data_IF_217396186068
#
_entry.id   IF_217396186068
#
_cell.length_a   1.000
_cell.length_b   1.000
_cell.length_c   1.000
_cell.angle_alpha   90.00
_cell.angle_beta   90.00
_cell.angle_gamma   90.00
#
_symmetry.space_group_name_H-M   'P 1'
#
loop_
_entity.id
_entity.type
_entity.pdbx_description
1 polymer ?
#
# COMPACT_ATOMS: atom_id res chain seq x y z
N UNK A 1 -4.82 40.39 -41.85
CA UNK A 1 -5.30 40.57 -40.45
C UNK A 1 -5.54 39.14 -39.81
N UNK A 2 -3.80 39.33 -38.84
CA UNK A 2 -4.10 37.89 -38.26
C UNK A 2 -3.49 38.07 -37.32
N UNK A 3 -3.38 38.84 -36.29
CA UNK A 3 -2.94 39.29 -34.71
C UNK A 3 -3.79 39.91 -34.21
N UNK A 4 -4.40 38.51 -33.26
CA UNK A 4 -5.16 39.16 -32.17
C UNK A 4 -5.52 37.52 -31.10
N UNK A 5 -5.47 36.41 -31.57
CA UNK A 5 -6.25 35.37 -30.67
C UNK A 5 -4.91 34.57 -29.84
N UNK A 6 -3.82 34.61 -29.87
CA UNK A 6 -2.78 34.68 -29.00
C UNK A 6 -2.45 35.11 -27.72
N UNK A 7 -2.79 36.45 -27.70
CA UNK A 7 -2.53 36.51 -26.24
C UNK A 7 -3.48 36.68 -25.21
N UNK A 8 -4.78 36.19 -25.66
CA UNK A 8 -5.81 35.96 -24.61
C UNK A 8 -5.79 34.41 -24.00
N UNK A 9 -5.01 33.24 -24.54
CA UNK A 9 -4.94 32.49 -24.21
C UNK A 9 -3.58 32.30 -23.47
N UNK A 10 -3.00 33.07 -23.11
CA UNK A 10 -1.33 33.20 -22.43
C UNK A 10 -1.71 33.63 -21.04
N UNK A 11 -2.70 34.82 -21.47
CA UNK A 11 -3.17 35.38 -20.23
C UNK A 11 -4.03 34.30 -18.98
N UNK A 12 -5.43 34.04 -19.69
CA UNK A 12 -5.33 32.68 -19.10
C UNK A 12 -4.80 31.42 -17.99
N UNK A 13 -4.02 31.24 -18.59
CA UNK A 13 -2.92 30.20 -18.29
C UNK A 13 -2.37 30.73 -17.36
N UNK A 14 -1.71 32.14 -17.30
CA UNK A 14 -0.94 32.93 -16.55
C UNK A 14 -1.69 32.98 -14.75
N UNK A 15 -3.08 33.53 -15.52
CA UNK A 15 -3.55 33.48 -14.16
C UNK A 15 -3.77 32.39 -13.63
N UNK A 16 -4.17 31.17 -13.68
CA UNK A 16 -4.74 29.93 -13.07
C UNK A 16 -3.30 29.55 -12.67
N UNK A 17 -2.21 29.52 -12.89
CA UNK A 17 -0.80 29.30 -12.92
C UNK A 17 -0.08 30.00 -11.17
N UNK A 18 -1.05 31.51 -11.36
CA UNK A 18 -0.22 32.15 -10.12
C UNK A 18 -1.28 32.65 -9.07
N UNK A 19 -2.86 31.69 -9.47
CA UNK A 19 -3.54 31.56 -8.29
C UNK A 19 -3.54 30.24 -7.73
N UNK A 20 -2.19 29.44 -7.97
CA UNK A 20 -2.16 27.82 -7.60
C UNK A 20 -0.71 28.23 -6.90
N UNK A 21 0.21 29.30 -6.67
CA UNK A 21 1.17 29.12 -6.42
C UNK A 21 0.99 30.39 -5.37
N UNK A 22 -0.16 30.92 -4.39
CA UNK A 22 -0.69 32.28 -3.48
C UNK A 22 -0.96 31.12 -2.22
N UNK A 23 -1.26 29.84 -2.61
CA UNK A 23 -2.04 29.05 -1.53
C UNK A 23 -1.25 28.21 -0.75
N UNK A 24 -0.01 28.45 -0.74
CA UNK A 24 1.39 27.39 0.07
C UNK A 24 1.74 28.45 1.31
N UNK A 25 1.35 27.64 2.41
CA UNK A 25 1.65 28.76 3.58
C UNK A 25 3.29 28.13 3.63
N UNK A 26 3.79 29.22 4.78
CA UNK A 26 5.46 28.23 4.92
C UNK A 26 4.98 26.60 5.21
N UNK A 27 4.42 26.07 5.58
CA UNK A 27 4.35 24.82 6.11
C UNK A 27 4.17 23.45 4.94
N UNK A 28 3.69 24.21 3.27
CA UNK A 28 4.07 23.85 2.83
C UNK A 28 2.47 22.64 2.44
N UNK A 29 1.78 23.11 2.97
CA UNK A 29 0.08 22.37 2.62
C UNK A 29 -0.85 22.94 2.19
N UNK A 30 -1.37 22.65 1.54
CA UNK A 30 -2.57 23.07 0.53
C UNK A 30 -3.51 23.11 1.03
N UNK A 31 -4.35 24.29 1.52
CA UNK A 31 -6.14 24.30 2.03
C UNK A 31 -6.19 25.49 1.60
N UNK A 32 -7.43 25.99 2.22
CA UNK A 32 -8.31 27.46 2.12
C UNK A 32 -7.96 28.02 3.08
N UNK A 33 -7.21 28.56 3.10
CA UNK A 33 -7.04 29.87 3.95
C UNK A 33 -8.34 31.01 3.57
N UNK A 34 -9.05 31.17 4.93
CA UNK A 34 -9.99 32.17 5.53
C UNK A 34 -9.66 33.31 5.46
N UNK A 35 -10.16 34.82 5.38
CA UNK A 35 -9.83 35.71 5.41
C UNK A 35 -9.92 36.05 6.97
N UNK A 36 -9.63 35.55 7.78
CA UNK A 36 -9.23 35.57 9.35
C UNK A 36 -7.84 34.77 9.63
N UNK A 37 -6.90 34.43 8.86
CA UNK A 37 -6.13 34.16 8.56
C UNK A 37 -5.57 32.34 8.64
N UNK A 38 -7.09 31.12 9.09
CA UNK A 38 -7.25 30.17 9.67
C UNK A 38 -7.20 28.99 8.71
N UNK A 39 -6.21 28.18 8.98
CA UNK A 39 -6.32 27.39 7.76
C UNK A 39 -7.29 25.88 8.37
N UNK A 40 -8.15 25.70 7.55
CA UNK A 40 -8.56 24.63 7.80
C UNK A 40 -8.29 23.61 6.49
N UNK A 41 -7.52 22.75 6.90
CA UNK A 41 -7.30 21.53 5.84
C UNK A 41 -8.87 20.37 6.31
N UNK A 42 -9.21 20.07 4.67
CA UNK A 42 -10.00 19.36 4.04
C UNK A 42 -9.85 17.86 5.07
N UNK A 43 -10.72 17.24 4.34
CA UNK A 43 -10.46 15.85 5.11
C UNK A 43 -9.81 15.00 4.37
N UNK A 44 -8.84 14.02 4.89
CA UNK A 44 -7.85 13.52 4.02
C UNK A 44 -8.02 12.01 4.31
N UNK A 45 -8.19 11.01 2.93
CA UNK A 45 -7.61 10.08 3.75
C UNK A 45 -6.12 9.41 3.77
N UNK A 46 -5.57 8.98 5.22
CA UNK A 46 -4.29 8.88 5.13
C UNK A 46 -4.17 7.27 5.42
N UNK A 47 -3.23 6.85 4.46
CA UNK A 47 -2.67 5.07 4.26
C UNK A 47 -1.57 4.88 4.86
N UNK A 48 -1.67 4.46 5.61
CA UNK A 48 0.05 3.51 5.99
C UNK A 48 0.04 2.13 5.43
N UNK A 49 0.63 2.39 4.43
CA UNK A 49 1.15 0.93 3.36
C UNK A 49 1.85 -0.06 4.35
N UNK A 50 1.89 -1.13 4.08
CA UNK A 50 2.93 -1.64 5.30
C UNK A 50 3.48 -2.95 4.41
N UNK A 51 4.73 -3.08 3.62
CA UNK A 51 4.72 -4.41 3.20
C UNK A 51 4.78 -5.51 4.37
N UNK A 52 4.50 -7.04 4.15
CA UNK A 52 4.15 -8.03 4.87
C UNK A 52 5.66 -8.31 5.54
N UNK A 53 5.21 -9.21 6.59
CA UNK A 53 7.00 -9.44 7.56
C UNK A 53 7.56 -10.82 6.40
N UNK A 54 8.35 -11.19 7.00
CA UNK A 54 9.46 -11.37 6.55
C UNK A 54 8.60 -13.47 6.28
N UNK A 55 8.64 -13.52 4.52
CA UNK A 55 8.16 -14.49 4.40
C UNK A 55 9.12 -15.95 4.31
N UNK A 56 8.87 -17.26 3.89
CA UNK A 56 9.65 -18.25 3.53
C UNK A 56 10.40 -18.09 2.56
N UNK A 57 9.85 -17.33 1.30
CA UNK A 57 10.35 -17.13 0.48
C UNK A 57 11.51 -16.07 0.07
N UNK A 58 11.15 -15.14 1.23
CA UNK A 58 12.46 -13.74 0.97
C UNK A 58 13.36 -14.13 1.84
N UNK A 59 13.14 -15.72 2.82
CA UNK A 59 14.46 -16.53 3.72
C UNK A 59 15.53 -17.40 2.40
N UNK A 60 14.29 -17.90 1.87
CA UNK A 60 15.01 -18.21 0.47
C UNK A 60 15.92 -17.30 -0.61
N UNK A 61 15.13 -16.43 -0.72
CA UNK A 61 16.15 -14.99 -1.83
C UNK A 61 17.38 -15.12 -1.36
N UNK A 62 17.02 -14.60 0.29
CA UNK A 62 18.61 -14.20 0.97
C UNK A 62 19.70 -15.26 0.92
N UNK A 63 19.21 -16.58 0.87
CA UNK A 63 20.28 -17.91 0.57
C UNK A 63 20.59 -18.15 -0.75
N UNK A 64 20.18 -17.40 -1.46
CA UNK A 64 20.14 -17.79 -3.24
C UNK A 64 19.58 -18.95 -3.28
N UNK A 65 18.44 -19.55 -2.65
CA UNK A 65 17.32 -21.00 -2.73
C UNK A 65 16.52 -21.05 -3.12
N UNK A 66 16.16 -19.40 -3.93
CA UNK A 66 14.57 -19.31 -4.16
C UNK A 66 13.89 -20.05 -5.34
N UNK A 67 14.83 -20.25 -6.16
CA UNK A 67 13.91 -21.26 -7.55
C UNK A 67 13.80 -22.74 -7.12
N UNK A 68 14.71 -22.88 -6.13
CA UNK A 68 14.42 -24.36 -5.75
C UNK A 68 13.23 -24.57 -4.67
N UNK A 69 13.64 -23.13 -3.70
CA UNK A 69 12.40 -23.29 -2.80
C UNK A 69 11.54 -22.65 -2.26
N UNK A 70 11.26 -22.15 -3.19
CA UNK A 70 9.53 -21.29 -3.52
C UNK A 70 8.64 -21.89 -3.04
N UNK A 71 7.70 -21.18 -2.81
CA UNK A 71 6.23 -22.10 -2.79
C UNK A 71 5.66 -21.05 -3.41
N UNK A 72 4.45 -21.15 -4.08
CA UNK A 72 3.06 -20.30 -4.50
C UNK A 72 3.05 -18.74 -3.50
N UNK A 73 2.19 -19.54 -2.74
CA UNK A 73 1.86 -18.45 -1.47
C UNK A 73 2.47 -19.16 -0.43
N UNK A 74 3.63 -18.63 0.34
CA UNK A 74 4.49 -18.71 1.08
C UNK A 74 4.10 -18.18 2.55
N UNK A 75 4.09 -18.84 4.04
CA UNK A 75 4.32 -18.59 5.30
C UNK A 75 4.86 -17.68 5.67
N UNK A 76 4.81 -16.86 7.20
CA UNK A 76 5.70 -16.09 7.60
C UNK A 76 6.73 -16.86 8.17
N UNK A 77 7.94 -16.60 7.79
CA UNK A 77 9.13 -16.87 8.47
C UNK A 77 8.85 -16.71 10.47
N UNK A 78 10.04 -17.19 11.09
CA UNK A 78 9.84 -17.10 12.61
C UNK A 78 10.12 -15.59 12.57
N UNK A 79 10.75 -15.46 11.92
CA UNK A 79 11.36 -13.75 12.80
C UNK A 79 9.95 -12.64 11.73
N UNK A 80 9.76 -13.28 10.71
CA UNK A 80 8.29 -12.63 10.06
C UNK A 80 7.42 -12.59 10.93
N UNK A 81 7.19 -13.57 11.31
CA UNK A 81 5.87 -13.86 12.61
C UNK A 81 5.89 -12.52 13.63
N UNK A 82 7.60 -12.78 14.35
CA UNK A 82 7.71 -11.74 15.15
C UNK A 82 7.46 -9.98 14.85
N UNK A 83 8.00 -9.78 13.47
CA UNK A 83 7.80 -8.64 13.21
C UNK A 83 6.31 -8.09 13.03
N UNK A 84 5.66 -9.02 12.28
CA UNK A 84 4.29 -8.76 12.45
C UNK A 84 3.49 -8.28 13.87
N UNK A 85 3.91 -9.14 15.00
CA UNK A 85 3.51 -8.71 17.01
C UNK A 85 4.01 -7.23 16.93
N UNK A 86 5.45 -6.96 16.47
CA UNK A 86 6.19 -5.72 17.03
C UNK A 86 5.41 -4.68 16.42
N UNK A 87 5.00 -4.88 15.23
CA UNK A 87 4.38 -3.99 14.49
C UNK A 87 2.80 -3.65 15.14
N UNK A 88 2.03 -5.22 15.51
CA UNK A 88 0.55 -4.95 16.36
C UNK A 88 0.57 -4.37 17.45
N UNK A 89 2.10 -4.44 18.09
CA UNK A 89 2.14 -3.84 19.82
C UNK A 89 2.75 -2.22 19.33
N UNK A 90 3.50 -2.02 18.57
CA UNK A 90 3.51 -0.26 18.59
C UNK A 90 2.21 0.29 17.76
N UNK A 91 1.50 -0.27 16.95
CA UNK A 91 0.10 0.39 16.06
C UNK A 91 -0.82 -0.05 17.87
N UNK A 92 -1.05 -0.87 18.36
CA UNK A 92 -2.35 -0.57 19.77
C UNK A 92 -1.54 0.25 20.42
N UNK A 93 -0.42 1.33 20.85
CA UNK A 93 0.22 2.04 21.59
C UNK A 93 -0.10 3.14 20.95
N UNK A 94 -1.35 4.44 21.30
CA UNK A 94 -1.68 5.80 20.18
C UNK A 94 -0.22 6.46 20.29
N UNK A 95 0.51 6.74 21.57
CA UNK A 95 1.27 7.42 21.52
C UNK A 95 2.65 6.86 20.61
N UNK A 96 2.60 5.82 20.38
CA UNK A 96 3.50 5.67 19.40
C UNK A 96 3.08 5.56 18.03
N UNK A 97 1.56 4.70 17.85
CA UNK A 97 1.12 4.78 16.27
C UNK A 97 0.82 6.49 16.54
N UNK A 98 1.36 7.19 16.75
CA UNK A 98 0.95 9.00 16.21
C UNK A 98 2.33 9.66 15.46
N UNK A 99 3.27 8.64 15.46
CA UNK A 99 4.36 8.94 14.65
C UNK A 99 4.27 8.58 13.03
N UNK A 100 3.19 7.61 13.20
CA UNK A 100 2.59 7.26 11.81
C UNK A 100 1.41 8.39 11.19
N UNK A 101 1.20 9.10 12.04
CA UNK A 101 -0.50 9.75 12.40
C UNK A 101 -1.38 8.64 12.58
N UNK A 102 -1.22 7.80 12.81
CA UNK A 102 -1.91 6.50 13.28
C UNK A 102 -2.63 6.46 14.28
N UNK A 103 -2.81 6.97 15.36
CA UNK A 103 -3.04 6.86 16.62
C UNK A 103 -4.40 6.68 16.63
N UNK A 104 -5.73 6.89 15.99
CA UNK A 104 -6.54 5.64 15.45
C UNK A 104 -6.50 5.28 14.14
N UNK A 105 -6.57 3.73 13.77
CA UNK A 105 -6.78 3.45 12.89
C UNK A 105 -8.47 2.98 12.35
N UNK A 106 -8.71 3.34 11.20
CA UNK A 106 -9.99 3.25 11.05
C UNK A 106 -10.40 1.93 10.27
N UNK A 107 -10.04 1.84 9.45
CA UNK A 107 -9.96 0.52 8.27
C UNK A 107 -8.53 -0.10 8.86
N UNK A 108 -8.33 -1.44 8.26
CA UNK A 108 -7.56 -2.27 7.68
C UNK A 108 -7.84 -3.07 6.28
N UNK A 109 -7.11 -2.86 5.21
CA UNK A 109 -7.20 -3.58 4.26
C UNK A 109 -5.93 -4.37 3.84
N UNK A 110 -6.53 -5.15 3.85
CA UNK A 110 -5.01 -6.80 3.64
C UNK A 110 -5.60 -7.29 1.69
N UNK A 111 -4.56 -7.67 1.44
CA UNK A 111 -3.59 -8.47 0.51
C UNK A 111 -4.18 -10.01 0.75
N UNK A 112 -4.83 -10.92 -0.34
CA UNK A 112 -5.56 -12.14 -0.06
C UNK A 112 -4.68 -13.41 0.16
N UNK A 113 -3.07 -12.93 0.51
CA UNK A 113 -1.91 -13.86 0.42
C UNK A 113 -1.78 -14.36 1.89
N UNK A 114 -1.45 -15.33 2.15
CA UNK A 114 -1.05 -15.76 3.56
C UNK A 114 -0.30 -14.84 4.25
N UNK A 115 0.95 -14.66 3.66
CA UNK A 115 1.91 -13.91 4.69
C UNK A 115 1.41 -12.49 4.73
N UNK A 116 0.33 -11.85 4.29
CA UNK A 116 -0.28 -10.51 5.01
C UNK A 116 -1.55 -10.57 5.44
N UNK A 117 -2.34 -11.63 4.93
CA UNK A 117 -3.10 -11.87 6.21
C UNK A 117 -2.58 -12.17 7.83
N UNK A 118 -1.74 -12.65 8.32
CA UNK A 118 -0.32 -13.07 9.11
C UNK A 118 -0.09 -12.18 9.64
N UNK A 119 0.20 -11.05 8.65
CA UNK A 119 0.89 -9.97 9.05
C UNK A 119 0.38 -8.61 9.65
N UNK A 120 -1.25 -8.90 9.29
CA UNK A 120 -2.33 -8.12 9.75
C UNK A 120 -3.21 -8.61 10.79
N UNK A 121 -3.28 -9.78 11.25
CA UNK A 121 -3.77 -10.34 12.88
C UNK A 121 -3.37 -9.77 13.92
N UNK A 122 -1.88 -9.71 14.33
CA UNK A 122 -1.87 -8.61 15.31
C UNK A 122 -2.14 -7.06 15.59
N UNK A 123 -2.17 -6.52 14.58
CA UNK A 123 -2.68 -5.23 14.30
C UNK A 123 -4.13 -4.97 14.48
N UNK A 124 -4.67 -6.02 13.99
CA UNK A 124 -6.02 -6.80 14.40
C UNK A 124 -6.75 -6.61 15.42
N UNK A 125 -6.03 -7.24 16.21
CA UNK A 125 -5.91 -7.54 17.75
C UNK A 125 -6.06 -6.83 18.53
N UNK A 126 -4.68 -5.65 18.61
CA UNK A 126 -4.38 -4.67 19.19
C UNK A 126 -5.50 -3.12 19.01
N UNK A 127 -6.54 -3.50 17.55
CA UNK A 127 -7.11 -2.38 17.19
C UNK A 127 -8.45 -2.71 17.31
N UNK A 128 -8.50 -3.95 17.60
CA UNK A 128 -9.99 -5.00 17.42
C UNK A 128 -11.05 -4.19 16.13
N UNK A 129 -10.21 -4.11 15.08
CA UNK A 129 -10.62 -3.80 13.75
C UNK A 129 -10.74 -5.41 13.49
N UNK A 130 -11.91 -5.55 11.79
CA UNK A 130 -11.52 -6.48 11.17
C UNK A 130 -11.31 -6.20 9.76
N UNK A 131 -10.31 -6.68 9.10
CA UNK A 131 -9.28 -6.44 8.19
C UNK A 131 -10.62 -6.98 7.05
N UNK A 132 -10.91 -5.65 6.26
CA UNK A 132 -11.30 -6.25 4.85
C UNK A 132 -10.00 -6.72 4.04
N UNK A 133 -10.36 -7.68 2.86
CA UNK A 133 -9.45 -8.63 1.76
C UNK A 133 -9.90 -7.90 0.86
N UNK A 134 -8.80 -7.19 -0.23
CA UNK A 134 -9.31 -6.78 -1.38
C UNK A 134 -8.26 -7.17 -2.27
N UNK A 135 -8.78 -7.91 -3.16
CA UNK A 135 -8.17 -8.65 -3.90
C UNK A 135 -7.49 -8.11 -5.09
N UNK A 136 -7.36 -6.92 -5.41
CA UNK A 136 -6.34 -6.19 -5.99
C UNK A 136 -5.33 -5.63 -5.39
N UNK A 137 -4.65 -5.82 -4.37
CA UNK A 137 -3.75 -5.80 -4.08
C UNK A 137 -2.38 -6.49 -3.78
N UNK A 138 -2.84 -7.39 -4.34
CA UNK A 138 -1.82 -8.83 -4.33
C UNK A 138 -0.37 -8.32 -4.57
N UNK A 139 0.37 -8.96 -4.59
CA UNK A 139 2.01 -8.88 -5.02
C UNK A 139 2.14 -9.18 -6.74
N UNK A 140 2.89 -8.20 -7.05
CA UNK A 140 3.27 -8.73 -8.60
C UNK A 140 3.66 -10.10 -8.86
N UNK A 141 3.02 -10.14 -10.11
CA UNK A 141 3.14 -11.94 -10.19
C UNK A 141 1.34 -12.95 -10.30
N UNK A 142 1.14 -12.28 -8.95
CA UNK A 142 -0.08 -13.04 -8.53
C UNK A 142 0.31 -14.30 -7.74
N UNK A 143 -0.24 -15.50 -7.60
CA UNK A 143 -0.19 -16.47 -7.46
C UNK A 143 0.60 -17.90 -8.22
N UNK A 144 1.39 -18.14 -8.18
CA UNK A 144 1.74 -19.16 -9.13
C UNK A 144 2.88 -20.20 -9.21
N UNK A 145 3.04 -21.49 -9.43
CA UNK A 145 3.95 -22.35 -9.62
C UNK A 145 4.74 -22.24 -10.81
N UNK A 146 6.31 -22.43 -10.60
CA UNK A 146 7.41 -22.25 -11.83
C UNK A 146 7.75 -23.54 -11.97
N UNK A 147 8.47 -24.11 -13.63
CA UNK A 147 9.14 -24.85 -13.90
C UNK A 147 10.60 -24.58 -13.40
N UNK A 148 11.32 -25.98 -13.32
CA UNK A 148 12.71 -25.89 -12.66
C UNK A 148 13.97 -24.78 -13.72
N UNK A 149 12.91 -24.22 -14.38
CA UNK A 149 14.10 -23.26 -15.64
C UNK A 149 13.63 -22.18 -15.16
N UNK A 150 12.69 -22.16 -14.73
CA UNK A 150 11.77 -20.55 -14.41
C UNK A 150 11.55 -19.41 -15.53
N UNK A 151 11.18 -20.23 -16.46
CA UNK A 151 10.52 -19.81 -18.16
C UNK A 151 9.35 -20.13 -18.34
N UNK A 152 8.35 -21.26 -17.29
CA UNK A 152 7.14 -20.97 -17.47
C UNK A 152 6.09 -21.38 -16.15
N UNK A 153 5.03 -20.62 -16.45
CA UNK A 153 4.51 -19.98 -15.06
C UNK A 153 2.76 -20.92 -14.84
N UNK A 154 2.20 -21.47 -13.62
CA UNK A 154 1.07 -21.81 -13.65
C UNK A 154 0.26 -21.11 -12.34
N UNK A 155 -0.53 -20.81 -12.88
CA UNK A 155 -1.77 -20.08 -11.92
C UNK A 155 -2.24 -20.74 -11.29
N UNK A 156 -2.09 -20.46 -10.02
CA UNK A 156 -2.77 -20.94 -8.51
C UNK A 156 -3.73 -20.02 -7.77
N UNK A 157 -5.06 -20.77 -7.17
CA UNK A 157 -6.03 -20.08 -6.98
C UNK A 157 -5.70 -19.20 -5.50
N UNK A 158 -4.91 -19.63 -5.02
CA UNK A 158 -4.50 -19.35 -3.46
C UNK A 158 -5.27 -19.87 -2.50
N UNK A 159 -5.35 -19.04 -1.51
CA UNK A 159 -6.34 -19.69 -0.25
C UNK A 159 -7.56 -19.72 -0.44
N UNK A 160 -8.51 -20.75 -0.53
CA UNK A 160 -10.19 -20.49 -0.72
C UNK A 160 -11.17 -19.85 0.47
N UNK A 161 -11.95 -19.61 0.27
CA UNK A 161 -12.34 -19.37 1.30
C UNK A 161 -12.99 -19.52 2.37
N UNK A 162 -12.85 -20.80 2.42
CA UNK A 162 -13.09 -22.07 3.65
C UNK A 162 -11.90 -21.61 4.25
N UNK A 163 -10.98 -21.63 3.50
CA UNK A 163 -9.18 -21.45 4.23
C UNK A 163 -9.57 -20.60 4.63
N UNK A 164 -9.32 -19.52 4.07
CA UNK A 164 -9.40 -18.35 4.89
C UNK A 164 -10.27 -18.19 6.36
N UNK A 165 -11.35 -18.59 6.24
CA UNK A 165 -12.31 -17.98 7.14
C UNK A 165 -12.05 -18.86 8.41
N UNK A 166 -11.40 -20.18 7.82
CA UNK A 166 -11.11 -20.98 9.49
C UNK A 166 -9.68 -20.32 9.96
N UNK A 167 -8.84 -20.02 9.05
CA UNK A 167 -7.29 -19.11 9.55
C UNK A 167 -8.18 -18.43 10.46
N UNK A 168 -8.76 -17.04 9.68
CA UNK A 168 -8.70 -15.83 9.83
C UNK A 168 -10.39 -15.41 9.66
N UNK A 169 -11.59 -15.63 11.24
CA UNK A 169 -12.70 -15.97 11.41
C UNK A 169 -12.96 -14.60 11.78
N UNK A 170 -12.57 -13.59 11.96
CA UNK A 170 -13.02 -12.37 11.98
C UNK A 170 -12.81 -11.33 10.87
N UNK A 171 -12.22 -11.83 9.70
CA UNK A 171 -12.03 -10.99 8.53
C UNK A 171 -13.05 -11.09 7.22
N UNK A 172 -13.26 -9.60 6.68
CA UNK A 172 -13.81 -9.77 6.01
C UNK A 172 -13.85 -9.87 4.52
N UNK A 173 -14.16 -10.88 3.85
CA UNK A 173 -13.94 -11.29 2.72
C UNK A 173 -14.96 -11.10 1.63
N UNK A 174 -14.71 -10.44 0.51
CA UNK A 174 -14.96 -9.92 -0.71
C UNK A 174 -15.67 -11.14 -1.59
N UNK A 175 -16.74 -11.35 -2.62
CA UNK A 175 -17.48 -12.64 -3.10
C UNK A 175 -16.36 -12.90 -4.40
N UNK A 176 -15.20 -12.48 -4.33
CA UNK A 176 -14.39 -12.47 -5.44
C UNK A 176 -13.36 -13.79 -4.70
N UNK A 177 -13.23 -13.96 -3.33
CA UNK A 177 -12.32 -14.83 -2.59
C UNK A 177 -14.15 -16.49 -2.65
N UNK A 178 -13.57 -17.19 -3.21
CA UNK A 178 -14.22 -18.24 -2.99
C UNK A 178 -14.22 -20.02 -2.61
N UNK A 179 -14.39 -20.97 -3.24
CA UNK A 179 -14.47 -22.27 -3.42
C UNK A 179 -12.92 -22.84 -4.25
N UNK A 180 -12.53 -21.88 -4.65
CA UNK A 180 -11.66 -21.72 -5.81
C UNK A 180 -10.36 -21.06 -5.41
N UNK A 181 -10.37 -19.84 -4.89
CA UNK A 181 -9.40 -19.26 -4.04
C UNK A 181 -9.31 -18.28 -4.93
N UNK A 182 -8.53 -16.56 -4.86
CA UNK A 182 -8.67 -15.68 -4.98
C UNK A 182 -7.99 -15.03 -6.05
N UNK A 183 -7.07 -15.72 -6.93
CA UNK A 183 -6.44 -15.64 -7.81
C UNK A 183 -6.91 -15.98 -9.47
N UNK A 184 -6.93 -15.03 -10.13
CA UNK A 184 -8.02 -14.99 -11.50
C UNK A 184 -7.05 -15.27 -12.85
N UNK A 185 -5.75 -14.89 -12.74
CA UNK A 185 -4.84 -14.53 -13.86
C UNK A 185 -4.72 -15.74 -14.34
N UNK A 186 -4.11 -15.60 -15.73
CA UNK A 186 -3.94 -17.19 -16.60
C UNK A 186 -2.81 -17.83 -16.19
N UNK A 187 -1.79 -16.88 -15.53
CA UNK A 187 -0.40 -17.56 -15.23
C UNK A 187 0.14 -16.46 -14.43
N UNK A 188 1.29 -15.89 -14.44
CA UNK A 188 2.44 -14.61 -13.75
C UNK A 188 1.51 -13.69 -14.36
N UNK A 189 1.15 -12.53 -13.17
CA UNK A 189 0.94 -11.07 -13.92
C UNK A 189 2.62 -10.57 -14.39
N UNK A 190 2.28 -9.82 -15.33
CA UNK A 190 3.23 -8.98 -15.75
C UNK A 190 3.53 -7.42 -15.34
N UNK A 191 4.70 -7.05 -15.22
CA UNK A 191 4.93 -5.29 -14.46
C UNK A 191 3.66 -4.51 -14.84
N UNK A 192 3.57 -4.59 -16.82
CA UNK A 192 2.62 -4.05 -17.25
C UNK A 192 1.25 -4.26 -16.59
N UNK A 193 0.72 -5.66 -16.78
CA UNK A 193 -0.80 -6.19 -15.90
C UNK A 193 -0.66 -5.13 -14.61
N UNK A 194 0.63 -5.36 -13.71
CA UNK A 194 0.93 -5.22 -12.47
C UNK A 194 0.39 -3.67 -12.07
N UNK A 195 1.13 -2.73 -13.06
CA UNK A 195 1.24 -1.47 -13.12
C UNK A 195 -0.17 -0.83 -13.20
N UNK A 196 -1.00 -1.59 -14.28
CA UNK A 196 -2.21 -0.60 -14.44
C UNK A 196 -3.48 -1.24 -13.54
N UNK A 197 -3.26 -2.60 -12.60
CA UNK A 197 -4.00 -2.71 -11.70
C UNK A 197 -3.48 -1.75 -10.58
N UNK A 198 -2.34 -1.48 -10.60
CA UNK A 198 -1.88 -0.14 -9.37
C UNK A 198 -3.06 1.47 -9.83
N UNK A 199 -2.66 1.64 -10.98
CA UNK A 199 -3.64 2.73 -10.99
C UNK A 199 -4.74 2.40 -10.96
N UNK A 200 -5.81 1.54 -11.15
CA UNK A 200 -7.24 0.98 -10.88
C UNK A 200 -7.04 1.39 -9.53
N UNK A 201 -6.52 0.45 -8.70
CA UNK A 201 -6.55 1.04 -7.10
C UNK A 201 -5.76 2.10 -6.23
N UNK A 202 -5.26 3.04 -7.79
CA UNK A 202 -5.10 4.69 -6.66
C UNK A 202 -6.59 5.39 -7.20
N UNK A 203 -7.27 4.89 -8.14
CA UNK A 203 -8.09 5.69 -8.82
C UNK A 203 -9.52 5.11 -7.88
N UNK A 204 -9.63 4.13 -6.93
CA UNK A 204 -9.91 3.44 -6.02
C UNK A 204 -10.18 4.41 -4.90
N UNK A 205 -8.53 4.66 -4.59
CA UNK A 205 -8.36 5.37 -3.23
C UNK A 205 -8.60 6.87 -3.76
N UNK A 206 -8.62 7.35 -4.54
CA UNK A 206 -8.53 8.72 -4.59
C UNK A 206 -10.50 8.94 -4.79
N UNK A 207 -11.09 8.20 -5.28
CA UNK A 207 -12.50 8.20 -5.05
C UNK A 207 -13.30 8.04 -3.61
N UNK A 208 -12.46 7.16 -2.91
CA UNK A 208 -12.66 6.56 -1.55
C UNK A 208 -12.44 8.31 -0.68
N UNK A 209 -11.34 8.70 -0.81
CA UNK A 209 -10.83 10.03 -0.66
C UNK A 209 -11.95 11.36 -1.00
N UNK A 210 -12.35 11.23 -2.12
CA UNK A 210 -13.68 12.07 -2.67
C UNK A 210 -14.94 12.21 -1.61
N UNK A 211 -15.24 11.28 -1.58
CA UNK A 211 -16.52 10.99 -1.08
C UNK A 211 -16.61 11.21 0.51
N UNK A 212 -15.27 11.20 1.32
CA UNK A 212 -14.87 11.74 3.02
C UNK A 212 -15.83 12.68 3.12
N UNK A 213 -16.08 12.69 4.23
CA UNK A 213 -16.93 13.57 5.45
C UNK A 213 -16.01 14.02 6.35
N UNK A 214 -15.19 13.22 6.46
CA UNK A 214 -14.29 13.51 7.83
C UNK A 214 -12.64 12.58 7.38
N UNK A 215 -12.06 12.96 8.09
CA UNK A 215 -10.49 12.21 7.64
C UNK A 215 -10.59 11.28 7.99
N UNK A 216 -10.11 10.26 7.35
CA UNK A 216 -9.72 8.84 7.79
C UNK A 216 -8.67 7.79 7.73
N UNK A 217 -8.00 7.40 8.52
CA UNK A 217 -6.91 6.43 8.69
C UNK A 217 -7.34 4.95 8.46
N UNK A 218 -6.52 4.18 7.00
CA UNK A 218 -6.45 3.19 6.46
C UNK A 218 -5.14 2.55 6.74
N UNK A 219 -4.88 1.20 7.63
CA UNK A 219 -3.56 0.47 7.25
C UNK A 219 -3.92 -0.41 6.08
N UNK A 220 -2.72 -0.28 5.10
CA UNK A 220 -3.00 -1.38 3.71
C UNK A 220 -1.64 -2.20 4.04
N UNK A 221 -2.31 -4.01 4.16
CA UNK A 221 -0.85 -4.61 4.33
C UNK A 221 -0.98 -5.54 3.20
N UNK A 222 0.25 -4.95 2.36
CA UNK A 222 0.40 -5.63 0.75
C UNK A 222 1.89 -5.90 0.76
N UNK A 223 2.60 -5.29 -0.18
CA UNK A 223 4.05 -6.58 -0.61
C UNK A 223 4.60 -5.55 -1.24
N UNK A 224 5.93 -5.76 -1.38
CA UNK A 224 6.83 -5.11 -2.27
C UNK A 224 6.80 -4.33 -3.43
N UNK A 225 6.67 -5.44 -4.31
CA UNK A 225 6.63 -4.90 -5.91
C UNK A 225 5.21 -4.15 -6.47
N UNK A 226 4.33 -4.58 -5.29
CA UNK A 226 3.01 -3.82 -5.36
C UNK A 226 2.71 -2.61 -4.81
N UNK A 227 3.44 -2.19 -3.74
CA UNK A 227 3.80 -0.66 -3.35
C UNK A 227 4.14 -0.10 -3.68
N UNK A 228 6.09 -0.32 -4.87
CA UNK A 228 6.37 0.26 -5.83
C UNK A 228 5.80 0.33 -7.10
N UNK A 229 5.11 -0.60 -7.31
CA UNK A 229 3.81 0.01 -8.38
C UNK A 229 2.99 1.18 -8.17
N UNK A 230 2.53 0.75 -6.77
CA UNK A 230 1.49 1.67 -6.44
C UNK A 230 2.20 3.24 -6.21
N UNK A 231 3.09 3.58 -5.83
CA UNK A 231 4.04 4.64 -5.61
C UNK A 231 4.05 5.10 -6.99
N UNK A 232 4.77 4.75 -8.07
CA UNK A 232 5.14 4.72 -9.34
C UNK A 232 3.77 5.52 -10.47
N UNK A 233 2.72 4.76 -10.06
CA UNK A 233 1.48 5.42 -10.37
C UNK A 233 1.01 6.69 -9.73
N UNK A 234 1.53 6.83 -8.91
CA UNK A 234 1.17 8.46 -7.99
C UNK A 234 2.35 9.14 -8.61
N UNK A 235 3.45 9.05 -9.04
CA UNK A 235 4.91 9.66 -8.93
C UNK A 235 5.04 10.09 -11.09
N UNK A 236 5.17 8.71 -11.46
CA UNK A 236 5.01 8.76 -12.76
C UNK A 236 3.90 8.43 -13.38
N UNK A 237 2.80 8.53 -14.05
CA UNK A 237 1.75 8.03 -14.22
C UNK A 237 1.81 7.24 -15.70
N UNK A 238 2.49 8.02 -16.75
CA UNK A 238 2.33 7.88 -17.56
C UNK A 238 3.83 6.79 -18.05
N UNK A 239 4.27 6.25 -17.17
CA UNK A 239 5.46 5.36 -17.73
C UNK A 239 4.46 3.88 -18.08
N UNK A 240 5.17 2.92 -18.78
CA UNK A 240 4.86 1.55 -18.99
C UNK A 240 6.39 1.04 -18.57
N UNK A 241 6.27 -0.64 -18.87
CA UNK A 241 6.94 -1.62 -18.73
C UNK A 241 7.51 -1.60 -17.35
N UNK A 242 8.81 -1.81 -16.95
CA UNK A 242 8.92 -2.37 -15.06
C UNK A 242 9.20 -0.80 -14.63
N UNK A 243 8.50 -0.78 -13.77
CA UNK A 243 8.39 -0.26 -12.49
C UNK A 243 9.69 0.00 -11.40
N UNK A 244 10.04 1.21 -10.77
CA UNK A 244 10.96 1.29 -9.94
C UNK A 244 10.84 0.99 -8.84
N UNK A 245 11.67 -0.01 -8.35
CA UNK A 245 11.54 -0.69 -7.20
C UNK A 245 11.90 -0.07 -5.77
N UNK A 246 10.46 1.05 -4.94
CA UNK A 246 11.06 1.32 -4.10
C UNK A 246 10.99 0.49 -3.15
N UNK A 247 12.49 0.60 -2.17
CA UNK A 247 12.65 -0.15 -0.89
C UNK A 247 11.87 0.11 0.00
N UNK A 248 11.44 -1.28 0.46
CA UNK A 248 10.34 -1.52 1.81
C UNK A 248 10.83 -2.86 2.68
N UNK A 249 11.65 -2.13 3.86
CA UNK A 249 11.70 -3.35 4.86
C UNK A 249 10.28 -4.13 5.14
N UNK A 250 10.82 -5.66 5.68
CA UNK A 250 9.30 -5.86 6.10
C UNK A 250 9.05 -5.60 7.21
N UNK A 251 7.50 -5.34 7.17
CA UNK A 251 7.09 -4.58 8.21
C UNK A 251 7.15 -3.12 8.02
N UNK A 252 7.95 -2.11 7.37
CA UNK A 252 8.43 -0.66 7.20
C UNK A 252 6.90 -0.40 6.81
N UNK A 253 6.80 1.23 7.06
CA UNK A 253 5.10 1.01 6.79
C UNK A 253 5.76 2.97 6.00
N UNK A 254 5.11 3.06 4.73
CA UNK A 254 5.35 4.19 3.88
C UNK A 254 3.76 5.25 4.58
N UNK A 255 3.57 6.38 4.74
CA UNK A 255 2.33 7.20 4.70
C UNK A 255 2.25 8.14 3.98
N UNK A 256 0.94 7.88 3.42
CA UNK A 256 0.70 8.92 2.71
C UNK A 256 -0.78 9.55 2.98
N UNK A 257 -1.02 10.78 2.82
CA UNK A 257 -2.35 11.75 2.72
C UNK A 257 -2.77 11.83 1.49
N UNK A 258 -4.11 11.41 0.94
CA UNK A 258 -5.20 11.78 -0.28
C UNK A 258 -5.95 12.75 -0.02
N UNK A 259 -5.70 14.13 -0.56
CA UNK A 259 -6.85 14.94 -0.26
C UNK A 259 -7.96 14.92 -0.92
N UNK A 260 -9.07 15.04 -0.17
CA UNK A 260 -10.43 14.97 -0.76
C UNK A 260 -10.75 15.44 -1.43
N UNK A 261 -10.19 16.98 -1.23
CA UNK A 261 -11.07 18.07 -2.36
C UNK A 261 -10.70 17.98 -3.80
N UNK A 262 -8.85 17.65 -3.90
CA UNK A 262 -8.06 17.75 -5.10
C UNK A 262 -7.54 16.19 -5.41
N UNK A 263 -8.15 15.27 -4.67
CA UNK A 263 -7.08 13.80 -5.18
C UNK A 263 -5.36 13.77 -4.66
N UNK A 264 -5.13 14.85 -4.42
CA UNK A 264 -3.39 15.45 -4.29
C UNK A 264 -3.19 14.38 -3.21
N UNK A 265 -1.54 13.73 -3.69
CA UNK A 265 -1.37 12.68 -2.48
C UNK A 265 0.24 12.69 -2.34
N UNK A 266 0.14 13.36 -0.86
CA UNK A 266 1.38 13.86 -0.02
C UNK A 266 2.35 13.04 0.74
N UNK A 267 3.07 12.81 0.19
CA UNK A 267 4.40 11.49 0.92
C UNK A 267 4.56 12.13 3.08
N UNK A 268 4.08 11.41 3.50
CA UNK A 268 4.25 11.99 4.61
C UNK A 268 5.68 11.05 5.33
N UNK A 269 5.85 10.06 4.80
CA UNK A 269 6.90 8.65 5.34
C UNK A 269 7.01 7.63 4.10
N UNK A 270 8.45 7.79 3.90
CA UNK A 270 8.68 6.06 3.45
C UNK A 270 9.82 5.51 3.76
N UNK A 271 9.07 4.07 3.96
CA UNK A 271 10.09 2.98 4.71
C UNK A 271 10.78 3.50 5.89
N UNK A 272 9.48 3.43 6.77
CA UNK A 272 9.77 3.93 8.34
C UNK A 272 9.60 2.59 8.87
N UNK A 273 10.53 2.47 10.17
CA UNK A 273 10.19 1.18 10.81
C UNK A 273 10.37 1.46 12.51
N UNK A 274 10.11 2.39 13.01
CA UNK A 274 10.68 2.66 14.31
C UNK A 274 10.12 1.58 15.20
N UNK A 275 9.09 0.70 14.73
CA UNK A 275 8.96 -0.32 15.91
C UNK A 275 9.88 -1.73 15.64
N UNK A 276 10.28 -1.82 15.11
CA UNK A 276 11.39 -2.67 14.82
C UNK A 276 12.51 -2.45 15.29
N UNK A 277 13.29 -0.70 14.97
CA UNK A 277 14.81 -0.35 16.08
C UNK A 277 14.08 0.12 17.27
N UNK A 278 12.93 0.26 17.95
CA UNK A 278 12.51 0.25 19.62
C UNK A 278 12.42 -1.29 19.74
N UNK A 279 12.62 -2.63 19.23
CA UNK A 279 11.93 -3.67 19.65
C UNK A 279 13.76 -4.35 19.83
N UNK A 280 14.12 -4.95 18.65
CA UNK A 280 15.50 -5.46 18.14
C UNK A 280 15.56 -5.31 17.08
N UNK A 281 16.67 -4.45 16.70
CA UNK A 281 17.32 -4.45 15.43
C UNK A 281 17.62 -5.21 14.03
N UNK A 282 18.12 -6.37 15.66
CA UNK A 282 18.17 -7.68 14.19
C UNK A 282 16.40 -8.30 13.94
N UNK A 283 15.65 -7.76 13.53
CA UNK A 283 14.35 -7.95 13.38
C UNK A 283 13.93 -7.54 12.20
N UNK A 284 15.40 -6.76 11.59
CA UNK A 284 15.07 -5.53 10.14
C UNK A 284 15.44 -6.79 8.88
N UNK A 285 14.45 -6.36 8.22
CA UNK A 285 14.79 -7.48 6.95
C UNK A 285 14.18 -6.88 5.62
N UNK A 286 14.65 -7.89 4.34
CA UNK A 286 13.63 -7.24 3.39
C UNK A 286 14.44 -6.75 2.02
N UNK A 287 15.69 -6.66 2.82
CA UNK A 287 17.72 -6.11 1.73
C UNK A 287 18.68 -6.30 2.24
N UNK A 288 19.69 -7.25 1.88
CA UNK A 288 20.44 -7.43 2.04
C UNK A 288 21.42 -6.04 2.39
N UNK A 289 22.01 -5.55 3.44
CA UNK A 289 23.01 -4.63 3.46
C UNK A 289 23.91 -4.41 2.84
#
# INVERSE_FOLDING_TARGET
>A
MLRSTSALLLTRLATTTIRAMAAIDSSGCAGECYADGTYQRGARLRLGLVRHGESMNNVHEAQGTYKTGRVADPELSPRGRRQAEVLGEFLGNKSKAEFFGLSKIDEIWVSPHRRTLDTAAPAAKATGLAPRVYTDIFEAGGIYDANDAYDSFVARGGMTRAEMQAAHPTYVLPDAVDATGWYRGPGKESDDECRARAKRVLERVRATASGLKDSRNVLVVAHYDFISAFLDAILVPETTGEFARWRHHNTAVTVLDVEQATGEVAFMKINAAPHIYEADEGLLSGFPL
#
